data_IF_754305816200
#
_entry.id   IF_754305816200
#
_cell.length_a   1.000
_cell.length_b   1.000
_cell.length_c   1.000
_cell.angle_alpha   90.00
_cell.angle_beta   90.00
_cell.angle_gamma   90.00
#
_symmetry.space_group_name_H-M   'P 1'
#
loop_
_entity.id
_entity.type
_entity.pdbx_description
1 polymer ?
#
# COMPACT_ATOMS: atom_id res chain seq x y z
N UNK A 1 -22.52 28.08 -5.28
CA UNK A 1 -20.92 27.04 -5.06
C UNK A 1 -21.29 25.84 -5.10
N UNK A 2 -21.02 25.55 -6.44
CA UNK A 2 -21.17 24.22 -6.50
C UNK A 2 -20.18 23.08 -6.65
N UNK A 3 -19.97 21.71 -6.01
CA UNK A 3 -18.95 20.84 -5.55
C UNK A 3 -17.93 20.70 -7.01
N UNK A 4 -17.06 20.80 -6.52
CA UNK A 4 -15.88 20.80 -7.58
C UNK A 4 -15.55 19.19 -8.42
N UNK A 5 -15.73 19.07 -9.53
CA UNK A 5 -15.35 17.62 -10.07
C UNK A 5 -14.36 17.42 -9.59
N UNK A 6 -14.23 15.89 -9.31
CA UNK A 6 -13.12 15.08 -8.73
C UNK A 6 -12.19 15.07 -9.91
N UNK A 7 -10.55 15.14 -9.23
CA UNK A 7 -9.26 15.45 -10.16
C UNK A 7 -9.07 14.06 -11.04
N UNK A 8 -9.53 13.28 -10.37
CA UNK A 8 -9.98 11.68 -10.71
C UNK A 8 -11.15 11.24 -11.06
N UNK A 9 -11.44 10.61 -12.29
CA UNK A 9 -12.94 9.51 -12.11
C UNK A 9 -12.67 8.88 -11.39
N UNK A 10 -14.53 8.69 -10.77
CA UNK A 10 -14.71 7.57 -9.94
C UNK A 10 -14.42 6.48 -10.42
N UNK A 11 -14.51 6.00 -11.39
CA UNK A 11 -13.74 4.59 -12.60
C UNK A 11 -12.66 4.29 -12.34
N UNK A 12 -11.65 5.42 -11.69
CA UNK A 12 -10.21 5.23 -11.44
C UNK A 12 -10.07 4.79 -9.79
N UNK A 13 -11.30 4.93 -9.32
CA UNK A 13 -10.72 4.54 -7.65
C UNK A 13 -11.34 3.32 -7.39
N UNK A 14 -12.57 2.70 -8.20
CA UNK A 14 -13.23 1.79 -8.46
C UNK A 14 -12.32 0.42 -8.97
N UNK A 15 -12.22 -0.16 -7.74
CA UNK A 15 -11.49 -2.23 -8.44
C UNK A 15 -12.79 -2.67 -8.82
N UNK A 16 -14.11 -2.47 -9.16
CA UNK A 16 -15.05 -3.82 -9.04
C UNK A 16 -14.91 -4.32 -10.58
N UNK A 17 -15.08 -3.64 -11.90
CA UNK A 17 -15.17 -3.98 -13.50
C UNK A 17 -13.73 -4.71 -13.52
N UNK A 18 -13.16 -4.35 -12.63
CA UNK A 18 -11.04 -4.86 -12.70
C UNK A 18 -11.36 -6.44 -11.89
N UNK A 19 -12.12 -6.54 -10.89
CA UNK A 19 -12.30 -7.79 -10.20
C UNK A 19 -12.86 -8.25 -11.43
N UNK A 20 -14.27 -7.96 -12.01
CA UNK A 20 -15.41 -8.48 -12.94
C UNK A 20 -14.96 -9.02 -14.01
N UNK A 21 -13.81 -8.26 -14.23
CA UNK A 21 -13.13 -8.47 -15.49
C UNK A 21 -11.73 -9.68 -15.21
N UNK A 22 -11.63 -10.03 -14.66
CA UNK A 22 -10.23 -10.83 -13.79
C UNK A 22 -9.18 -10.36 -14.09
N UNK A 23 -8.92 -9.21 -14.28
CA UNK A 23 -7.91 -8.42 -14.83
C UNK A 23 -6.76 -8.58 -13.72
N UNK A 24 -5.76 -8.96 -13.78
CA UNK A 24 -3.88 -9.22 -12.65
C UNK A 24 -4.45 -7.93 -12.39
N UNK A 25 -4.56 -7.60 -11.07
CA UNK A 25 -4.42 -6.77 -9.96
C UNK A 25 -2.46 -6.51 -10.13
N UNK A 26 -1.96 -5.34 -11.06
CA UNK A 26 -0.69 -4.65 -10.32
C UNK A 26 -0.60 -5.10 -9.16
N UNK A 27 -0.39 -6.12 -8.39
CA UNK A 27 0.24 -6.18 -7.20
C UNK A 27 0.25 -4.66 -6.88
N UNK A 28 0.26 -3.51 -6.00
CA UNK A 28 1.16 -2.76 -6.30
C UNK A 28 2.47 -2.44 -5.32
N UNK A 29 3.09 -2.41 -6.59
CA UNK A 29 4.82 -2.96 -5.86
C UNK A 29 5.02 -2.38 -3.94
N UNK A 30 4.00 -1.29 -4.38
CA UNK A 30 3.81 -1.00 -2.75
C UNK A 30 3.35 -2.09 -1.83
N UNK A 31 2.37 -2.17 -1.99
CA UNK A 31 1.30 -3.03 -1.18
C UNK A 31 2.16 -4.72 -1.06
N UNK A 32 3.01 -4.93 -1.88
CA UNK A 32 3.63 -6.08 -1.85
C UNK A 32 4.92 -5.94 -1.22
N UNK A 33 5.40 -4.69 -1.15
CA UNK A 33 6.51 -4.39 -0.12
C UNK A 33 5.90 -4.05 1.23
N UNK A 34 4.81 -3.56 1.33
CA UNK A 34 4.22 -3.46 2.44
C UNK A 34 3.62 -4.72 3.46
N UNK A 35 3.46 -5.76 2.67
CA UNK A 35 3.34 -7.10 3.09
C UNK A 35 4.53 -7.89 3.69
N UNK A 36 5.41 -7.61 2.73
CA UNK A 36 7.01 -8.32 2.98
C UNK A 36 7.37 -7.39 4.35
N UNK A 37 7.22 -6.15 4.11
CA UNK A 37 7.90 -5.66 5.42
C UNK A 37 6.88 -6.17 6.75
N UNK A 38 5.83 -6.20 6.34
CA UNK A 38 5.20 -6.39 7.81
C UNK A 38 5.15 -7.99 8.15
N UNK A 39 5.49 -8.60 7.21
CA UNK A 39 6.10 -9.91 7.56
C UNK A 39 7.53 -9.96 8.26
N UNK A 40 8.49 -9.17 7.90
CA UNK A 40 10.04 -9.03 8.41
C UNK A 40 10.05 -7.98 9.91
N UNK A 41 8.76 -7.01 9.83
CA UNK A 41 8.89 -6.38 11.22
C UNK A 41 8.18 -7.57 12.10
N UNK A 42 7.02 -8.48 12.04
CA UNK A 42 6.83 -9.69 12.63
C UNK A 42 6.69 -8.58 13.86
N UNK A 43 5.93 -7.54 14.31
CA UNK A 43 5.12 -7.15 15.57
C UNK A 43 4.14 -6.47 14.90
N UNK A 44 3.04 -6.79 15.80
CA UNK A 44 1.46 -6.25 15.88
C UNK A 44 0.92 -4.93 15.93
N UNK A 45 2.03 -4.59 17.21
CA UNK A 45 1.77 -3.27 17.68
C UNK A 45 3.01 -2.59 18.15
N UNK A 46 4.14 -2.26 17.52
CA UNK A 46 5.69 -2.02 17.70
C UNK A 46 5.38 -0.49 18.37
N UNK A 47 6.17 0.00 18.85
CA UNK A 47 6.31 1.10 19.35
C UNK A 47 7.08 2.28 18.53
N UNK A 48 6.92 3.53 17.99
CA UNK A 48 7.42 4.08 17.56
C UNK A 48 9.40 3.61 17.14
N UNK A 49 9.73 3.56 18.45
CA UNK A 49 11.34 3.33 18.60
C UNK A 49 11.37 2.25 17.41
N UNK A 50 10.85 0.63 17.88
CA UNK A 50 10.93 -0.84 17.18
C UNK A 50 10.74 -0.29 15.48
N UNK A 51 10.04 0.55 15.33
CA UNK A 51 9.16 0.35 14.08
C UNK A 51 10.24 1.26 13.34
N UNK A 52 11.18 2.35 13.89
CA UNK A 52 12.39 3.10 13.22
C UNK A 52 13.34 2.43 12.94
N UNK A 53 13.79 1.48 13.88
CA UNK A 53 14.47 0.40 14.06
C UNK A 53 14.48 -0.73 12.62
N UNK A 54 13.27 -1.23 12.84
CA UNK A 54 13.15 -2.14 11.32
C UNK A 54 12.88 -1.48 9.92
N UNK A 55 12.76 0.33 9.82
CA UNK A 55 12.84 0.38 8.46
C UNK A 55 14.69 0.98 8.23
N UNK A 56 15.16 1.33 9.57
CA UNK A 56 16.30 1.52 9.04
C UNK A 56 17.58 0.43 8.61
N UNK A 57 17.17 -0.80 9.20
CA UNK A 57 17.44 -2.11 8.99
C UNK A 57 17.27 -2.49 7.49
N UNK A 58 16.29 -2.20 7.13
CA UNK A 58 15.51 -2.35 5.76
C UNK A 58 16.38 -1.18 4.83
N UNK A 59 16.55 -0.08 4.74
CA UNK A 59 16.96 0.61 4.21
C UNK A 59 18.65 0.28 4.13
N UNK A 60 18.88 -0.38 4.89
CA UNK A 60 20.35 -0.68 4.90
C UNK A 60 20.88 -1.53 4.44
N UNK A 61 20.17 -2.07 3.60
CA UNK A 61 20.50 -3.53 2.95
C UNK A 61 20.37 -2.65 1.46
N UNK A 62 20.79 -1.73 1.13
CA UNK A 62 20.99 -0.92 -0.23
C UNK A 62 22.36 -0.32 0.07
#
# INVERSE_FOLDING_TARGET
>A
TGRKKPQFDHKLWNIHDRVVATIPRSNNSVEGWHNAFASRVAISHPTIVKLGEKIRREQSKF
#
